data_IF_456825756015
#
_entry.id   IF_456825756015
#
_cell.length_a   1.000
_cell.length_b   1.000
_cell.length_c   1.000
_cell.angle_alpha   90.00
_cell.angle_beta   90.00
_cell.angle_gamma   90.00
#
_symmetry.space_group_name_H-M   'P 1'
#
loop_
_entity.id
_entity.type
_entity.pdbx_description
1 polymer ?
#
# COMPACT_ATOMS: atom_id res chain seq x y z
N UNK A 1 -20.58 -2.34 -17.27
CA UNK A 1 -19.06 -3.27 -16.78
C UNK A 1 -18.72 -3.05 -15.33
N UNK A 2 -18.79 -4.79 -15.12
CA UNK A 2 -18.34 -4.65 -14.14
C UNK A 2 -16.71 -4.82 -13.48
N UNK A 3 -16.06 -3.40 -12.82
CA UNK A 3 -15.27 -3.51 -12.97
C UNK A 3 -14.37 -4.86 -11.82
N UNK A 4 -13.57 -5.27 -12.88
CA UNK A 4 -12.56 -6.45 -12.27
C UNK A 4 -11.97 -6.76 -11.18
N UNK A 5 -12.19 -7.35 -9.98
CA UNK A 5 -11.44 -7.11 -8.43
C UNK A 5 -10.21 -7.84 -8.83
N UNK A 6 -9.26 -7.16 -7.72
CA UNK A 6 -8.39 -7.59 -6.78
C UNK A 6 -8.33 -7.91 -5.59
N UNK A 7 -8.38 -9.13 -4.73
CA UNK A 7 -8.44 -9.25 -3.80
C UNK A 7 -7.25 -8.98 -3.31
N UNK A 8 -7.24 -9.02 -1.77
CA UNK A 8 -5.86 -8.77 -1.01
C UNK A 8 -5.54 -9.93 -0.10
N UNK A 9 -6.45 -10.78 -0.04
CA UNK A 9 -6.21 -12.03 0.65
C UNK A 9 -6.05 -11.56 2.31
N UNK A 10 -6.66 -10.00 2.85
CA UNK A 10 -6.29 -9.70 3.94
C UNK A 10 -7.71 -10.24 5.02
N UNK A 11 -7.75 -10.67 5.72
CA UNK A 11 -9.40 -11.06 6.63
C UNK A 11 -9.95 -9.83 6.41
N UNK A 12 -11.09 -9.24 6.15
CA UNK A 12 -11.92 -8.35 6.48
C UNK A 12 -11.48 -7.37 5.73
N UNK A 13 -10.74 -6.76 4.78
CA UNK A 13 -10.51 -5.65 3.96
C UNK A 13 -11.07 -5.95 3.09
N UNK A 14 -10.88 -6.76 2.48
CA UNK A 14 -11.77 -7.38 1.27
C UNK A 14 -13.35 -6.95 1.35
N UNK A 15 -13.81 -7.13 2.15
CA UNK A 15 -14.84 -6.56 2.81
C UNK A 15 -15.00 -5.22 2.50
N UNK A 16 -14.54 -4.44 3.35
CA UNK A 16 -14.11 -3.46 3.69
C UNK A 16 -14.12 -2.44 1.69
N UNK A 17 -13.30 -3.08 1.26
CA UNK A 17 -13.39 -2.85 -0.23
C UNK A 17 -14.36 -3.33 -1.08
N UNK A 18 -15.17 -4.25 -0.86
CA UNK A 18 -16.53 -4.85 -1.34
C UNK A 18 -16.00 -5.38 -2.61
N UNK A 19 -14.89 -6.32 -2.18
CA UNK A 19 -14.71 -7.81 -2.84
C UNK A 19 -13.05 -7.21 -3.73
N UNK A 20 -12.38 -6.72 -3.27
CA UNK A 20 -10.95 -5.85 -3.35
C UNK A 20 -10.72 -4.79 -3.85
N UNK A 21 -9.53 -4.25 -4.27
CA UNK A 21 -8.71 -3.46 -5.51
C UNK A 21 -9.49 -3.02 -6.64
N UNK A 22 -9.80 -2.47 -7.47
CA UNK A 22 -10.32 -2.60 -8.49
C UNK A 22 -8.49 -2.66 -9.83
N UNK A 23 -8.75 -3.94 -10.59
CA UNK A 23 -7.93 -3.93 -11.35
C UNK A 23 -7.21 -3.20 -12.33
N UNK A 24 -5.61 -2.72 -12.43
CA UNK A 24 -5.11 -1.34 -12.80
C UNK A 24 -5.02 -0.53 -11.76
N UNK A 25 -5.53 -0.09 -11.05
CA UNK A 25 -6.10 0.74 -9.93
C UNK A 25 -4.77 1.06 -9.10
N UNK A 26 -4.55 2.56 -8.71
CA UNK A 26 -3.18 2.95 -8.10
C UNK A 26 -3.93 2.97 -6.17
N UNK A 27 -3.31 2.10 -5.82
CA UNK A 27 -3.66 2.37 -4.63
C UNK A 27 -2.42 3.06 -3.55
N UNK A 28 -2.76 4.25 -2.87
CA UNK A 28 -1.75 4.58 -1.80
C UNK A 28 -2.36 3.79 -0.07
N UNK A 29 -0.85 3.55 0.31
CA UNK A 29 -1.30 3.05 1.85
C UNK A 29 -0.77 4.34 2.44
N UNK A 30 -0.95 4.81 3.39
CA UNK A 30 -0.49 5.94 4.36
C UNK A 30 -0.59 5.23 5.63
N UNK A 31 0.85 5.59 6.69
CA UNK A 31 0.31 5.49 7.97
C UNK A 31 1.69 5.74 8.62
N UNK A 32 1.99 6.27 10.03
CA UNK A 32 2.81 6.02 11.10
C UNK A 32 4.05 4.83 10.86
N UNK A 33 5.50 4.92 10.96
CA UNK A 33 6.11 4.06 11.41
C UNK A 33 5.25 2.81 12.10
N UNK A 34 5.81 1.47 11.89
CA UNK A 34 5.20 0.66 12.82
C UNK A 34 3.57 0.21 12.30
N UNK A 35 2.94 0.76 11.96
CA UNK A 35 1.82 0.59 11.29
C UNK A 35 1.57 -0.73 10.75
N UNK A 36 2.59 -1.25 10.37
CA UNK A 36 2.29 -2.55 9.14
C UNK A 36 2.21 -2.37 7.66
N UNK A 37 2.34 -1.13 7.02
CA UNK A 37 2.33 -0.53 5.69
C UNK A 37 3.07 -1.94 5.17
N UNK A 38 4.27 -2.09 5.16
CA UNK A 38 5.21 -3.17 4.41
C UNK A 38 4.48 -4.44 4.70
N UNK A 39 4.07 -4.64 6.15
CA UNK A 39 3.79 -6.43 6.11
C UNK A 39 1.90 -6.43 5.22
N UNK A 40 1.50 -5.34 5.23
CA UNK A 40 -0.03 -5.28 3.85
C UNK A 40 0.55 -5.39 2.46
N UNK A 41 1.55 -4.64 2.32
CA UNK A 41 1.85 -4.91 1.34
C UNK A 41 2.50 -6.30 1.24
N UNK A 42 3.51 -7.08 1.37
CA UNK A 42 4.02 -8.35 1.28
C UNK A 42 2.55 -9.32 1.57
N UNK A 43 1.86 -9.44 2.44
CA UNK A 43 0.82 -10.39 2.53
C UNK A 43 -0.31 -9.93 1.12
N UNK A 44 -0.32 -8.74 0.35
CA UNK A 44 -1.10 -8.86 -0.71
C UNK A 44 -0.10 -9.31 -1.96
N UNK A 45 0.63 -9.57 -2.04
CA UNK A 45 1.62 -9.86 -3.28
C UNK A 45 1.90 -11.72 -2.74
N UNK A 46 2.07 -11.48 -1.83
CA UNK A 46 2.38 -12.72 -1.42
C UNK A 46 0.55 -13.74 -1.33
N UNK A 47 -0.42 -13.14 -1.51
CA UNK A 47 -1.89 -14.17 -1.68
C UNK A 47 -1.65 -14.18 -3.51
N UNK A 48 -1.33 -13.03 -4.12
CA UNK A 48 -0.86 -13.25 -5.44
C UNK A 48 -0.25 -14.13 -5.91
N UNK A 49 0.95 -14.63 -5.20
CA UNK A 49 1.82 -15.54 -5.34
C UNK A 49 0.91 -16.92 -5.06
N UNK A 50 0.51 -17.27 -4.16
CA UNK A 50 -0.07 -18.12 -4.05
C UNK A 50 -1.36 -18.67 -4.89
N UNK A 51 -1.87 -17.62 -5.78
CA UNK A 51 -2.76 -17.71 -6.94
C UNK A 51 -2.31 -17.84 -8.33
N UNK A 52 -0.85 -17.91 -8.61
CA UNK A 52 0.03 -18.02 -9.48
C UNK A 52 -0.52 -16.66 -9.92
N UNK A 53 -0.21 -15.77 -9.71
CA UNK A 53 -0.57 -14.06 -9.94
C UNK A 53 0.76 -13.89 -9.08
N UNK A 54 2.45 -13.72 -9.93
CA UNK A 54 3.37 -13.26 -9.65
C UNK A 54 3.62 -11.62 -9.20
N UNK A 55 4.09 -10.85 -8.25
CA UNK A 55 3.91 -10.09 -7.71
C UNK A 55 5.73 -9.55 -7.72
N UNK A 56 5.56 -8.04 -8.07
CA UNK A 56 7.13 -7.21 -7.58
C UNK A 56 7.01 -6.43 -6.29
N UNK A 57 7.76 -6.50 -5.55
CA UNK A 57 7.90 -5.42 -4.18
C UNK A 57 9.32 -4.82 -4.94
N UNK A 58 9.14 -3.41 -4.36
CA UNK A 58 10.22 -2.35 -5.14
C UNK A 58 10.60 -1.88 -3.33
N UNK A 59 11.71 -1.81 -3.10
CA UNK A 59 12.29 -1.01 -1.91
C UNK A 59 13.12 0.16 -2.54
N UNK A 60 13.35 1.03 -1.72
CA UNK A 60 14.14 2.17 -1.88
C UNK A 60 15.12 2.61 -0.70
N UNK A 61 14.87 1.52 0.38
CA UNK A 61 15.39 1.89 1.80
C UNK A 61 15.92 0.75 2.39
N UNK A 62 14.95 -0.25 1.85
CA UNK A 62 15.72 -1.79 3.00
C UNK A 62 15.69 -2.63 1.99
N UNK A 63 16.79 -3.20 2.11
CA UNK A 63 17.67 -4.58 1.01
C UNK A 63 16.45 -5.63 1.95
N UNK A 64 16.40 -6.28 0.68
CA UNK A 64 15.68 -7.61 0.87
C UNK A 64 16.31 -8.28 1.50
N UNK A 65 17.53 -8.84 2.06
CA UNK A 65 17.64 -9.74 3.48
C UNK A 65 17.20 -9.29 4.72
N UNK A 66 16.65 -8.25 4.95
CA UNK A 66 16.08 -7.55 6.21
C UNK A 66 14.58 -7.59 5.69
N UNK A 67 13.93 -7.72 4.96
CA UNK A 67 12.63 -8.33 4.39
C UNK A 67 12.15 -9.05 4.51
N UNK A 68 13.23 -9.98 4.21
CA UNK A 68 13.42 -11.78 4.49
C UNK A 68 13.06 -12.08 5.86
N UNK A 69 13.98 -11.18 6.85
CA UNK A 69 14.11 -11.76 7.74
C UNK A 69 13.24 -11.31 8.99
N UNK A 70 12.06 -10.63 8.52
CA UNK A 70 11.14 -9.52 9.12
C UNK A 70 9.96 -10.22 8.81
N UNK A 71 10.09 -10.59 7.37
CA UNK A 71 8.72 -11.73 7.18
C UNK A 71 8.63 -13.07 7.76
N UNK A 72 9.70 -13.89 7.83
CA UNK A 72 9.53 -14.85 8.85
C UNK A 72 9.13 -14.45 9.93
N UNK A 73 9.43 -13.86 10.55
CA UNK A 73 8.47 -13.53 11.89
C UNK A 73 7.14 -13.57 11.98
N UNK A 74 6.32 -13.29 10.72
CA UNK A 74 4.75 -13.10 10.46
C UNK A 74 4.65 -14.93 10.07
N UNK A 75 5.54 -15.71 9.81
CA UNK A 75 5.45 -17.14 9.03
C UNK A 75 5.84 -16.67 7.74
N UNK A 76 6.48 -16.14 6.85
CA UNK A 76 5.94 -16.04 5.80
C UNK A 76 7.43 -16.26 5.35
N UNK A 77 7.57 -17.52 3.78
CA UNK A 77 9.28 -17.39 3.52
C UNK A 77 8.84 -16.40 2.04
N UNK A 78 9.57 -15.63 2.04
CA UNK A 78 9.47 -14.71 0.93
C UNK A 78 10.56 -15.26 -0.08
N UNK A 79 11.85 -15.88 0.02
CA UNK A 79 12.52 -16.85 -0.49
C UNK A 79 12.35 -17.49 -1.24
N UNK A 80 11.67 -18.52 -0.82
CA UNK A 80 11.17 -19.50 -1.54
C UNK A 80 9.98 -19.00 -2.91
N UNK A 81 9.59 -18.07 -2.62
CA UNK A 81 8.24 -17.28 -3.23
C UNK A 81 8.81 -16.56 -4.57
N UNK A 82 10.43 -16.24 -4.23
CA UNK A 82 10.86 -15.57 -5.32
C UNK A 82 11.61 -16.95 -6.18
N UNK A 83 11.97 -18.02 -5.63
CA UNK A 83 13.08 -18.68 -6.39
C UNK A 83 12.47 -19.61 -6.91
N UNK A 84 10.69 -19.89 -6.68
CA UNK A 84 9.69 -20.30 -7.51
C UNK A 84 9.22 -18.94 -8.56
N UNK A 85 9.68 -18.26 -8.57
CA UNK A 85 9.26 -17.27 -9.66
C UNK A 85 8.01 -16.51 -9.65
N UNK A 86 7.54 -16.59 -8.27
CA UNK A 86 6.11 -15.93 -7.44
C UNK A 86 6.27 -15.20 -7.05
N UNK A 87 7.24 -14.09 -6.37
CA UNK A 87 8.10 -13.28 -6.41
C UNK A 87 9.24 -12.62 -6.62
N UNK A 88 8.73 -11.00 -6.73
CA UNK A 88 10.12 -10.79 -7.34
C UNK A 88 10.49 -9.38 -6.11
N UNK A 89 12.07 -9.44 -5.77
CA UNK A 89 12.25 -8.22 -4.76
C UNK A 89 13.08 -7.41 -5.83
N UNK A 90 12.66 -6.07 -6.12
CA UNK A 90 13.77 -4.76 -5.98
C UNK A 90 14.65 -4.27 -5.36
N UNK A 91 15.58 -3.90 -5.24
CA UNK A 91 16.30 -3.18 -4.39
C UNK A 91 16.70 -1.59 -5.56
N UNK A 92 16.30 -0.69 -5.43
CA UNK A 92 16.80 0.20 -6.26
C UNK A 92 16.46 1.61 -5.86
N UNK A 93 17.03 2.64 -6.44
CA UNK A 93 17.37 4.32 -6.41
C UNK A 93 16.01 4.87 -6.94
N UNK A 94 15.33 5.65 -6.27
CA UNK A 94 13.68 6.78 -6.61
C UNK A 94 14.42 7.16 -7.94
N UNK A 95 15.54 7.27 -8.28
CA UNK A 95 15.99 7.60 -9.68
C UNK A 95 15.72 7.02 -11.10
N UNK A 96 16.40 5.86 -10.23
CA UNK A 96 16.46 4.84 -11.58
C UNK A 96 15.14 4.10 -11.63
N UNK A 97 14.30 3.93 -10.51
CA UNK A 97 13.46 3.59 -10.94
C UNK A 97 12.29 4.76 -11.75
N UNK A 98 12.51 5.92 -11.78
CA UNK A 98 11.78 6.63 -12.37
C UNK A 98 11.99 6.81 -13.72
N UNK A 99 13.70 6.71 -14.03
CA UNK A 99 14.06 6.60 -15.34
C UNK A 99 13.64 5.30 -16.08
N UNK A 100 13.29 3.94 -15.08
CA UNK A 100 13.03 3.09 -15.65
C UNK A 100 11.68 2.22 -16.31
N UNK A 101 10.74 3.37 -15.33
CA UNK A 101 9.31 3.19 -15.82
C UNK A 101 9.24 4.17 -16.44
N UNK A 102 9.60 5.24 -17.57
CA UNK A 102 9.67 5.77 -18.05
C UNK A 102 9.95 5.54 -19.50
N UNK A 103 11.41 5.01 -19.42
CA UNK A 103 11.81 4.58 -21.02
C UNK A 103 11.25 2.81 -21.45
N UNK A 104 10.65 2.55 -22.39
CA UNK A 104 10.22 1.78 -23.03
C UNK A 104 11.55 0.80 -23.32
N UNK A 105 11.03 -0.49 -23.22
CA UNK A 105 11.88 -1.66 -22.82
C UNK A 105 13.12 -2.04 -21.96
N UNK A 106 12.84 -0.91 -21.08
CA UNK A 106 13.74 -1.36 -20.22
C UNK A 106 13.89 -2.25 -19.43
N UNK A 107 14.67 -3.03 -18.51
CA UNK A 107 14.83 -4.05 -17.59
C UNK A 107 13.62 -4.07 -16.94
N UNK A 108 13.29 -2.99 -16.10
CA UNK A 108 11.92 -3.13 -15.35
C UNK A 108 10.62 -3.73 -16.32
N UNK A 109 10.27 -2.46 -17.48
CA UNK A 109 9.15 -3.01 -18.61
C UNK A 109 9.67 -4.50 -18.35
N UNK A 110 10.66 -5.20 -19.39
CA UNK A 110 10.77 -6.54 -19.25
C UNK A 110 10.46 -7.45 -18.35
N UNK A 111 11.23 -7.43 -17.46
CA UNK A 111 10.66 -7.81 -16.05
C UNK A 111 9.13 -8.01 -15.96
N UNK A 112 8.27 -6.73 -16.42
CA UNK A 112 6.72 -6.81 -15.98
C UNK A 112 6.24 -7.83 -16.93
N UNK A 113 6.81 -7.84 -18.25
CA UNK A 113 5.95 -8.33 -19.13
C UNK A 113 6.50 -9.61 -19.08
N UNK A 114 7.30 -10.34 -19.11
CA UNK A 114 8.23 -11.68 -19.28
C UNK A 114 7.49 -12.40 -18.13
N UNK A 115 7.92 -12.30 -16.91
CA UNK A 115 7.16 -12.54 -15.16
C UNK A 115 5.38 -12.28 -15.54
N UNK A 116 4.97 -11.94 -16.54
CA UNK A 116 3.54 -11.48 -16.23
C UNK A 116 3.23 -10.75 -14.87
N UNK A 117 4.14 -9.62 -14.32
CA UNK A 117 3.52 -9.08 -13.65
C UNK A 117 2.40 -7.86 -13.63
N UNK A 118 1.33 -8.65 -12.51
CA UNK A 118 0.30 -7.86 -12.61
C UNK A 118 -0.08 -6.63 -11.55
N UNK A 119 0.77 -7.22 -10.04
CA UNK A 119 0.87 -6.93 -8.54
C UNK A 119 2.11 -6.34 -8.49
N UNK A 120 1.94 -4.87 -7.80
CA UNK A 120 3.11 -4.02 -7.81
C UNK A 120 2.96 -3.31 -6.21
N UNK A 121 4.39 -3.51 -5.29
CA UNK A 121 3.97 -2.69 -4.49
C UNK A 121 5.46 -1.87 -4.31
N UNK A 122 5.50 -0.34 -3.79
CA UNK A 122 6.59 0.46 -3.92
C UNK A 122 6.42 0.77 -2.64
N UNK A 123 8.15 0.64 -1.59
CA UNK A 123 8.22 1.07 -0.30
C UNK A 123 9.23 1.88 -0.56
N UNK A 124 9.23 3.25 -0.33
CA UNK A 124 8.33 3.96 -0.15
C UNK A 124 8.25 5.60 -1.18
N UNK A 125 7.11 5.66 -1.41
CA UNK A 125 6.63 6.84 -2.25
C UNK A 125 6.95 7.76 -1.84
N UNK A 126 7.28 7.98 -0.36
CA UNK A 126 7.96 9.46 0.60
C UNK A 126 9.28 10.09 -0.32
N UNK A 127 10.05 9.14 -0.47
CA UNK A 127 11.22 9.18 -0.97
C UNK A 127 11.24 10.16 -2.60
N UNK A 128 9.83 10.26 -3.01
CA UNK A 128 10.15 11.19 -4.18
C UNK A 128 10.16 12.53 -3.63
N UNK A 129 9.58 12.88 -2.44
CA UNK A 129 9.64 14.18 -1.52
C UNK A 129 10.87 14.54 -1.41
N UNK A 130 11.63 13.83 -1.76
CA UNK A 130 13.52 14.12 -1.74
C UNK A 130 14.39 14.70 -2.75
N UNK A 131 13.25 14.24 -3.96
CA UNK A 131 13.84 13.93 -5.41
C UNK A 131 13.86 16.10 -5.34
N UNK A 132 13.03 16.81 -4.86
CA UNK A 132 12.62 18.19 -5.23
C UNK A 132 11.48 18.65 -4.22
N UNK A 133 11.99 19.88 -4.12
CA UNK A 133 10.84 21.18 -3.31
C UNK A 133 9.79 21.48 -3.84
N UNK A 134 10.05 21.22 -5.51
CA UNK A 134 9.22 21.80 -6.16
C UNK A 134 7.75 20.91 -6.17
N UNK A 135 6.83 21.81 -6.01
CA UNK A 135 4.96 20.93 -5.86
C UNK A 135 4.64 20.63 -7.22
N UNK A 136 4.99 21.35 -8.11
CA UNK A 136 4.55 20.92 -9.75
C UNK A 136 5.24 19.74 -10.38
N UNK A 137 6.62 19.88 -10.17
CA UNK A 137 7.24 18.74 -10.60
C UNK A 137 7.34 17.29 -9.71
N UNK A 138 7.00 17.30 -8.45
CA UNK A 138 6.59 16.57 -7.64
C UNK A 138 5.35 15.63 -8.26
N UNK A 139 4.51 16.70 -8.41
CA UNK A 139 2.92 16.21 -9.47
C UNK A 139 3.44 15.15 -10.71
N UNK A 140 4.15 15.81 -11.36
CA UNK A 140 4.83 15.03 -12.21
C UNK A 140 5.38 13.97 -12.37
N UNK A 141 6.53 13.41 -11.24
CA UNK A 141 6.89 12.45 -10.49
C UNK A 141 6.18 11.54 -10.51
N UNK A 142 4.29 11.82 -9.91
CA UNK A 142 3.57 10.71 -9.32
C UNK A 142 2.75 10.67 -10.69
N UNK A 143 2.45 11.65 -11.62
CA UNK A 143 1.71 11.19 -12.96
C UNK A 143 2.24 10.51 -13.26
N UNK A 144 3.87 10.85 -13.56
CA UNK A 144 4.38 9.80 -14.41
C UNK A 144 4.33 8.39 -14.16
N UNK A 145 4.70 8.11 -13.00
CA UNK A 145 4.46 6.94 -12.17
C UNK A 145 3.15 6.26 -12.47
N UNK A 146 2.47 6.51 -12.19
CA UNK A 146 1.04 6.01 -12.00
C UNK A 146 0.76 6.44 -14.29
N UNK A 147 0.48 6.95 -14.61
CA UNK A 147 1.01 6.48 -16.14
C UNK A 147 1.52 5.51 -16.60
N UNK A 148 2.96 5.08 -16.31
CA UNK A 148 3.77 3.99 -17.04
C UNK A 148 3.01 2.41 -15.85
N UNK A 149 2.50 2.42 -15.03
CA UNK A 149 1.92 1.47 -14.09
C UNK A 149 0.89 0.98 -14.92
N UNK A 150 0.08 2.14 -14.80
CA UNK A 150 -1.21 1.75 -15.74
C UNK A 150 -1.55 1.28 -17.15
N UNK A 151 -0.25 1.79 -17.85
CA UNK A 151 0.25 1.04 -18.91
C UNK A 151 0.20 -0.12 -19.08
N UNK A 152 1.46 -0.13 -18.21
CA UNK A 152 1.19 -1.93 -18.04
C UNK A 152 0.32 -2.84 -17.36
N UNK A 153 -1.20 -2.14 -16.87
CA UNK A 153 -1.76 -2.31 -16.24
C UNK A 153 -1.86 -3.45 -15.23
N UNK A 154 -0.84 -2.62 -14.29
CA UNK A 154 -0.62 -2.93 -13.17
C UNK A 154 -1.52 -2.71 -11.87
N UNK A 155 -1.68 -3.26 -11.15
CA UNK A 155 -2.62 -2.89 -9.43
C UNK A 155 -1.54 -2.80 -8.50
N UNK A 156 -1.42 -1.18 -8.54
CA UNK A 156 0.06 -0.80 -7.49
C UNK A 156 -0.48 -0.67 -6.07
N UNK A 157 0.35 -1.04 -5.00
CA UNK A 157 -0.38 -0.55 -3.99
C UNK A 157 1.47 0.56 -3.35
N UNK A 158 1.26 1.82 -2.97
CA UNK A 158 2.26 3.19 -2.96
C UNK A 158 2.32 2.87 -1.55
N UNK A 159 3.46 2.96 -0.62
CA UNK A 159 3.12 2.88 0.64
C UNK A 159 3.85 4.56 0.63
N UNK A 160 3.56 5.26 1.64
CA UNK A 160 3.74 6.19 2.18
C UNK A 160 3.37 6.42 3.70
N UNK A 161 4.55 7.59 4.11
CA UNK A 161 4.87 7.85 5.37
C UNK A 161 3.83 8.82 5.60
N UNK A 162 3.07 9.05 6.84
CA UNK A 162 2.30 9.77 7.35
C UNK A 162 2.95 10.79 8.48
N UNK A 163 3.45 11.92 7.98
CA UNK A 163 4.16 13.12 9.21
C UNK A 163 2.92 14.00 10.09
N UNK A 164 3.46 13.92 11.29
CA UNK A 164 2.67 14.58 12.30
C UNK A 164 2.12 16.41 11.74
N UNK A 165 2.34 16.87 10.52
CA UNK A 165 1.57 18.07 10.03
C UNK A 165 0.78 17.79 9.11
N UNK A 166 0.52 16.87 8.48
CA UNK A 166 0.37 16.33 7.32
C UNK A 166 -1.46 16.30 7.36
N UNK A 167 -2.44 16.29 8.35
CA UNK A 167 -3.35 16.20 7.78
C UNK A 167 -3.87 17.69 7.05
N UNK A 168 -3.36 18.82 7.23
CA UNK A 168 -2.97 19.88 6.43
C UNK A 168 -2.46 19.79 4.98
N UNK A 169 -0.83 18.73 5.05
CA UNK A 169 -0.26 18.64 3.74
C UNK A 169 -0.62 17.37 2.97
N UNK A 170 -1.40 16.41 3.90
CA UNK A 170 -1.91 15.54 2.78
C UNK A 170 -2.21 16.19 1.23
N UNK A 171 -3.12 16.85 1.69
CA UNK A 171 -3.89 17.54 0.17
C UNK A 171 -2.65 18.54 -0.50
N UNK A 172 -1.64 18.98 0.39
CA UNK A 172 -0.55 19.78 -0.57
C UNK A 172 0.16 18.80 -1.60
N UNK A 173 0.47 17.46 -1.79
CA UNK A 173 1.16 16.77 -2.00
C UNK A 173 0.66 16.09 -3.23
N UNK A 174 -0.33 16.57 -3.64
CA UNK A 174 -1.05 15.95 -5.61
C UNK A 174 -0.90 14.51 -5.40
N UNK A 175 -0.28 13.63 -4.80
CA UNK A 175 -0.53 12.11 -5.03
C UNK A 175 -1.87 11.29 -4.71
N UNK A 176 -2.15 12.18 -3.56
CA UNK A 176 -4.05 11.61 -3.23
C UNK A 176 -4.91 12.13 -4.42
N UNK A 177 -4.99 12.85 -5.38
CA UNK A 177 -5.28 13.34 -6.23
C UNK A 177 -5.06 12.36 -7.11
N UNK A 178 -3.94 11.61 -7.67
CA UNK A 178 -3.64 11.16 -8.73
C UNK A 178 -3.99 9.51 -8.54
N UNK A 179 -4.36 9.25 -7.41
CA UNK A 179 -4.43 7.66 -6.87
C UNK A 179 -6.05 7.21 -6.56
N UNK A 180 -6.48 6.31 -6.65
CA UNK A 180 -7.88 5.85 -7.23
C UNK A 180 -8.06 5.69 -5.59
N UNK A 181 -7.21 4.78 -5.23
CA UNK A 181 -8.13 3.90 -3.87
C UNK A 181 -6.83 4.94 -2.18
N UNK A 182 -7.34 5.09 -1.14
CA UNK A 182 -6.44 5.46 -0.41
C UNK A 182 -7.20 4.51 0.87
N UNK A 183 -5.58 3.91 1.25
CA UNK A 183 -5.90 3.19 2.58
C UNK A 183 -5.08 3.84 4.00
N UNK A 184 -6.03 4.53 5.04
CA UNK A 184 -5.10 5.12 6.00
C UNK A 184 -4.99 4.26 7.36
N UNK A 185 -3.87 3.70 7.84
CA UNK A 185 -3.59 3.28 8.86
C UNK A 185 -2.86 3.70 9.88
N UNK A 186 -3.31 4.16 11.03
CA UNK A 186 -3.33 4.69 12.06
C UNK A 186 -2.71 4.05 13.53
N UNK A 187 -2.39 4.13 14.65
CA UNK A 187 -2.35 4.38 15.89
C UNK A 187 -3.50 5.10 16.27
N UNK A 188 -4.34 5.09 17.02
CA UNK A 188 -5.18 5.85 18.41
C UNK A 188 -5.23 5.20 19.91
N UNK A 189 -5.21 6.31 20.40
CA UNK A 189 -4.71 5.52 21.63
C UNK A 189 -6.57 5.67 22.34
N UNK A 190 -7.33 4.33 23.19
CA UNK A 190 -8.50 3.90 23.45
C UNK A 190 -8.15 3.17 24.59
N UNK A 191 -8.79 3.63 25.76
CA UNK A 191 -8.71 3.33 27.55
C UNK A 191 -7.34 3.58 27.65
N UNK A 192 -6.27 4.61 27.67
CA UNK A 192 -4.42 4.37 27.52
C UNK A 192 -3.99 3.51 27.20
N UNK A 193 -4.50 2.91 25.70
CA UNK A 193 -3.65 1.65 25.31
C UNK A 193 -3.84 1.90 23.50
N UNK A 194 -2.42 2.03 23.07
CA UNK A 194 -2.18 2.54 21.46
C UNK A 194 -2.79 1.03 20.52
N UNK A 195 -3.65 1.37 20.18
CA UNK A 195 -4.92 0.81 19.22
C UNK A 195 -4.64 0.81 17.60
N UNK A 196 -4.20 -0.38 16.70
CA UNK A 196 -4.15 -0.30 15.37
C UNK A 196 -5.63 0.47 14.85
N UNK A 197 -5.72 1.20 14.05
CA UNK A 197 -7.05 1.78 12.83
C UNK A 197 -6.64 1.54 11.79
N UNK A 198 -7.50 1.00 10.47
CA UNK A 198 -7.87 1.42 9.25
C UNK A 198 -8.99 1.72 9.07
N UNK A 199 -9.01 2.73 7.80
CA UNK A 199 -9.86 3.27 7.69
C UNK A 199 -9.23 3.24 5.34
N UNK A 200 -10.60 3.31 4.86
CA UNK A 200 -11.14 3.65 3.40
C UNK A 200 -11.04 5.34 3.03
N UNK A 201 -10.06 6.30 2.83
CA UNK A 201 -10.40 6.97 2.78
C UNK A 201 -11.34 7.44 1.30
N UNK A 202 -10.55 6.63 -0.02
CA UNK A 202 -11.23 7.29 -0.71
C UNK A 202 -11.54 5.70 -1.69
N UNK A 203 -11.68 5.45 -2.69
CA UNK A 203 -12.10 4.97 -3.83
C UNK A 203 -12.67 4.81 -5.00
N UNK A 204 -11.87 4.98 -5.97
CA UNK A 204 -12.89 5.94 -7.21
C UNK A 204 -13.33 4.71 -7.86
N UNK A 205 -14.63 4.66 -8.62
CA UNK A 205 -15.44 3.84 -9.35
C UNK A 205 -15.53 2.80 -8.67
N UNK A 206 -15.97 3.02 -7.06
CA UNK A 206 -16.75 2.10 -6.14
C UNK A 206 -17.15 2.58 -5.02
N UNK A 207 -17.85 1.95 -4.80
CA UNK A 207 -18.54 2.52 -2.52
C UNK A 207 -17.37 1.34 -2.39
N UNK A 208 -17.55 2.01 -0.89
CA UNK A 208 -16.60 1.36 0.04
C UNK A 208 -16.73 1.43 1.58
N UNK A 209 -16.84 0.52 2.04
CA UNK A 209 -16.74 1.36 3.79
C UNK A 209 -16.06 2.21 4.31
N UNK A 210 -17.01 3.04 4.92
CA UNK A 210 -16.93 4.45 5.55
C UNK A 210 -16.32 4.05 7.35
N UNK A 211 -16.42 3.14 7.82
CA UNK A 211 -16.02 2.48 9.21
C UNK A 211 -14.68 2.71 9.54
N UNK A 212 -13.94 2.70 10.74
CA UNK A 212 -13.15 3.01 10.67
C UNK A 212 -12.81 1.75 12.02
N UNK A 213 -12.02 0.59 11.26
CA UNK A 213 -12.07 -0.54 11.83
C UNK A 213 -11.06 -0.77 12.59
N UNK A 214 -10.66 -1.88 13.69
CA UNK A 214 -9.45 -2.13 14.40
C UNK A 214 -8.67 -3.33 13.85
N UNK A 215 -7.27 -3.42 13.57
CA UNK A 215 -6.53 -4.34 12.88
C UNK A 215 -5.77 -4.88 14.14
N UNK A 216 -5.21 -5.61 13.43
CA UNK A 216 -3.60 -6.40 14.21
C UNK A 216 -3.16 -7.18 13.26
N UNK A 217 -1.67 -7.10 13.95
CA UNK A 217 -0.82 -7.43 12.95
C UNK A 217 -0.38 -8.98 14.03
N UNK A 218 -0.09 -10.21 13.28
CA UNK A 218 0.22 -11.26 13.95
C UNK A 218 1.02 -12.40 13.30
N UNK A 219 1.31 -13.75 13.53
CA UNK A 219 1.39 -14.61 12.42
C UNK A 219 0.50 -14.94 11.68
N UNK A 220 0.94 -15.19 10.27
CA UNK A 220 0.00 -14.87 9.08
C UNK A 220 -0.37 -13.68 8.48
N UNK A 221 0.46 -12.55 8.96
CA UNK A 221 -0.11 -11.18 8.47
C UNK A 221 -1.45 -10.67 9.58
N UNK A 222 -1.88 -9.22 8.87
CA UNK A 222 -2.82 -8.49 9.13
C UNK A 222 -4.45 -8.88 9.08
N UNK A 223 -5.02 -8.76 10.24
CA UNK A 223 -6.30 -9.24 10.17
C UNK A 223 -7.19 -7.93 10.90
N UNK A 224 -8.21 -7.72 10.03
CA UNK A 224 -9.25 -6.52 9.92
C UNK A 224 -10.34 -6.86 11.05
N UNK A 225 -10.46 -6.41 12.08
CA UNK A 225 -11.38 -6.75 13.44
C UNK A 225 -12.63 -6.04 13.42
N UNK A 226 -13.49 -5.77 14.22
CA UNK A 226 -14.72 -4.88 14.53
C UNK A 226 -14.31 -3.78 14.28
N UNK A 227 -15.62 -2.66 14.43
CA UNK A 227 -15.36 -1.16 14.42
C UNK A 227 -15.25 -0.95 16.19
N UNK A 228 -14.89 0.44 16.09
CA UNK A 228 -14.43 0.97 17.32
C UNK A 228 -15.85 1.37 17.41
N UNK A 229 -16.62 0.81 18.57
CA UNK A 229 -18.11 1.12 19.38
C UNK A 229 -17.57 2.06 20.37
N UNK A 230 -18.69 3.07 20.34
CA UNK A 230 -19.17 4.36 21.21
C UNK A 230 -17.77 5.14 21.32
N UNK A 231 -17.41 5.20 20.37
CA UNK A 231 -16.09 6.20 19.98
C UNK A 231 -16.12 7.19 19.04
N UNK A 232 -15.98 8.29 19.06
CA UNK A 232 -15.77 9.20 18.31
C UNK A 232 -14.01 9.91 18.54
N UNK A 233 -13.97 10.91 17.48
CA UNK A 233 -12.51 11.57 17.48
C UNK A 233 -11.37 10.58 17.18
N UNK A 234 -11.47 9.15 16.73
CA UNK A 234 -10.64 8.38 16.24
C UNK A 234 -9.22 9.26 15.32
N UNK A 235 -9.82 9.74 14.48
CA UNK A 235 -8.81 10.50 13.58
C UNK A 235 -7.94 12.03 14.02
N UNK A 236 -8.67 12.06 15.15
CA UNK A 236 -7.99 13.39 15.51
C UNK A 236 -6.88 12.83 16.66
N UNK A 237 -6.72 11.53 17.00
CA UNK A 237 -5.42 10.88 17.60
C UNK A 237 -6.31 10.93 19.23
N UNK A 238 -6.98 11.69 19.82
CA UNK A 238 -7.91 11.89 20.80
C UNK A 238 -9.43 11.12 20.24
N UNK A 239 -9.57 10.04 20.73
CA UNK A 239 -10.75 9.10 20.89
C UNK A 239 -11.93 9.48 22.39
N UNK A 240 -12.76 10.04 22.26
CA UNK A 240 -13.88 10.04 23.23
C UNK A 240 -15.07 8.99 22.67
N UNK A 241 -15.62 8.82 24.54
CA UNK A 241 -16.50 8.02 24.67
C UNK A 241 -18.14 8.67 24.74
N UNK A 242 -18.95 8.08 23.25
CA UNK A 242 -19.86 9.04 23.20
C UNK A 242 -20.80 8.15 23.99
N UNK A 243 -21.32 9.11 25.43
CA UNK A 243 -22.09 9.12 26.32
C UNK A 243 -23.58 9.05 25.48
N UNK A 244 -24.33 7.93 25.56
CA UNK A 244 -25.71 7.71 24.87
C UNK A 244 -26.32 8.63 26.21
#
# INVERSE_FOLDING_TARGET
MTNKRVTTGIKGLDEMLHGGFIRGSMILVRGAPGTGKTSLALQYLIHGAKHNKPGLFISFEELPNSLYRDARTLGWDLKSLEDEGKLYMLFTSPEVFLASIQTPNSRLNQLLLDANIRRLALDSVSHFDRLTSDSEKLRDIYTSVNNGLRREGITAMLLGEEGRAMYQRAFKGGISFIVDTIVMLRYVEVESAMQRAIMILKMRGSNHAKEIRRYEIKTGGLEILDVFEGREGLLSGISHRVTT
#
